data_IF_503864629423
#
_entry.id   IF_503864629423
#
_cell.length_a   1.000
_cell.length_b   1.000
_cell.length_c   1.000
_cell.angle_alpha   90.00
_cell.angle_beta   90.00
_cell.angle_gamma   90.00
#
_symmetry.space_group_name_H-M   'P 1'
#
loop_
_entity.id
_entity.type
_entity.pdbx_description
1 polymer ?
#
# COMPACT_ATOMS: atom_id res chain seq x y z
N UNK A 1 7.65 -2.34 1.33
CA UNK A 1 8.45 -2.46 -0.42
C UNK A 1 8.39 -1.22 -0.92
N UNK A 2 9.42 -0.58 -1.71
CA UNK A 2 9.22 0.92 -2.46
C UNK A 2 9.59 0.26 -3.83
N UNK A 3 9.15 0.82 -4.73
CA UNK A 3 9.26 0.89 -5.98
C UNK A 3 9.18 1.88 -6.80
N UNK A 4 9.41 2.66 -7.94
CA UNK A 4 9.82 3.40 -8.41
C UNK A 4 9.88 3.65 -10.01
N UNK A 5 9.26 4.63 -10.69
CA UNK A 5 9.29 4.79 -12.34
C UNK A 5 9.78 6.54 -12.04
N UNK A 6 11.04 6.10 -12.64
CA UNK A 6 10.88 7.79 -13.46
C UNK A 6 10.46 8.06 -14.84
N UNK A 7 10.03 8.88 -14.76
CA UNK A 7 9.04 9.26 -15.98
C UNK A 7 9.58 10.59 -16.90
N UNK A 8 9.92 11.17 -17.86
CA UNK A 8 10.20 12.26 -18.58
C UNK A 8 9.13 12.37 -20.03
N UNK A 9 8.29 13.75 -20.09
CA UNK A 9 7.55 13.72 -20.86
C UNK A 9 7.42 15.16 -20.81
N UNK A 10 6.59 15.68 -21.73
CA UNK A 10 6.29 16.95 -21.90
C UNK A 10 5.54 17.86 -20.76
N UNK A 11 5.86 18.75 -20.27
CA UNK A 11 5.17 19.49 -19.12
C UNK A 11 3.81 19.60 -19.40
N UNK A 12 3.62 19.75 -17.82
CA UNK A 12 1.39 19.90 -18.07
C UNK A 12 0.68 18.85 -18.67
N UNK A 13 1.53 17.38 -18.97
CA UNK A 13 0.52 16.30 -19.75
C UNK A 13 -0.38 15.75 -18.32
N UNK A 14 -1.28 15.35 -18.43
CA UNK A 14 -1.73 14.52 -17.34
C UNK A 14 -1.76 13.01 -17.82
N UNK A 15 -1.74 11.87 -16.96
CA UNK A 15 -1.65 10.55 -17.25
C UNK A 15 -2.87 10.65 -15.97
N UNK A 16 -3.23 9.11 -16.85
CA UNK A 16 -4.50 8.28 -15.96
C UNK A 16 -3.95 6.91 -15.86
N UNK A 17 -3.93 6.43 -14.61
CA UNK A 17 -3.27 5.16 -14.60
C UNK A 17 -3.91 3.96 -13.78
N UNK A 18 -3.88 3.09 -13.87
CA UNK A 18 -4.48 1.77 -13.52
C UNK A 18 -3.24 0.70 -12.87
N UNK A 19 -3.23 0.12 -11.72
CA UNK A 19 -2.90 -0.80 -11.51
C UNK A 19 -3.81 -1.76 -10.71
N UNK A 20 -2.65 -3.35 -10.61
CA UNK A 20 -3.48 -3.88 -10.13
C UNK A 20 -2.62 -4.62 -8.60
N UNK A 21 -2.89 -4.79 -7.13
CA UNK A 21 -2.68 -5.18 -6.34
C UNK A 21 -3.66 -6.34 -5.56
N UNK A 22 -2.44 -7.36 -4.89
CA UNK A 22 -3.03 -8.49 -4.39
C UNK A 22 -1.99 -8.69 -3.30
N UNK A 23 -2.50 -8.86 -2.18
CA UNK A 23 -2.26 -9.80 -0.67
C UNK A 23 -2.86 -10.56 -0.32
N UNK A 24 -1.74 -11.38 0.20
CA UNK A 24 -1.78 -12.95 0.76
C UNK A 24 -2.96 -12.94 1.70
N UNK A 25 -2.72 -12.18 2.57
CA UNK A 25 -3.76 -12.01 4.09
C UNK A 25 -4.07 -10.80 5.03
N UNK A 26 -5.10 -10.55 5.36
CA UNK A 26 -5.87 -9.62 5.91
C UNK A 26 -5.47 -9.79 7.06
N UNK A 27 -5.24 -8.56 7.82
CA UNK A 27 -5.13 -8.33 9.39
C UNK A 27 -4.75 -6.60 9.58
N UNK A 28 -5.70 -6.76 10.83
CA UNK A 28 -5.96 -5.16 11.37
C UNK A 28 -5.04 -5.41 13.06
N UNK A 29 -3.93 -4.52 13.09
CA UNK A 29 -3.64 -4.66 14.10
C UNK A 29 -4.29 -2.86 14.57
N UNK A 30 -5.27 -3.57 15.87
CA UNK A 30 -5.82 -2.45 16.62
C UNK A 30 -5.16 -1.47 17.42
N UNK A 31 -4.63 -0.15 17.29
CA UNK A 31 -3.96 0.53 17.92
C UNK A 31 -4.92 1.04 19.21
N UNK A 32 -4.13 1.48 20.40
CA UNK A 32 -4.74 1.73 21.71
C UNK A 32 -4.59 3.40 21.01
N UNK A 33 -5.47 4.27 22.05
CA UNK A 33 -5.35 5.56 21.59
C UNK A 33 -4.35 6.22 21.94
N UNK A 34 -4.22 7.38 20.26
CA UNK A 34 -3.29 8.05 19.90
C UNK A 34 -3.31 9.40 20.81
N UNK A 35 -1.80 9.94 21.00
CA UNK A 35 -1.29 10.85 21.97
C UNK A 35 -2.69 12.41 21.96
N UNK A 36 -3.71 11.88 20.97
CA UNK A 36 -4.30 13.22 20.38
C UNK A 36 -6.02 12.81 20.88
N UNK A 37 -6.03 11.57 21.57
CA UNK A 37 -7.16 11.00 22.15
C UNK A 37 -8.01 10.73 21.11
N UNK A 38 -7.51 9.71 19.87
CA UNK A 38 -8.31 9.43 18.85
C UNK A 38 -8.28 8.24 19.28
N UNK A 39 -9.88 7.41 19.18
CA UNK A 39 -10.37 5.88 19.87
C UNK A 39 -10.42 5.19 18.38
N UNK A 40 -9.86 3.94 18.54
CA UNK A 40 -9.68 2.82 18.11
C UNK A 40 -9.39 2.86 16.68
N UNK A 41 -8.36 2.86 15.85
CA UNK A 41 -7.84 3.24 14.89
C UNK A 41 -7.24 1.67 14.44
N UNK A 42 -7.10 0.52 13.47
CA UNK A 42 -6.23 -0.60 13.28
C UNK A 42 -5.30 0.05 11.75
N UNK A 43 -3.43 -0.52 12.35
CA UNK A 43 -3.21 -0.81 11.16
C UNK A 43 -3.81 -1.68 10.24
N UNK A 44 -3.80 -1.27 8.87
CA UNK A 44 -3.79 -2.50 8.29
C UNK A 44 -2.90 -2.57 6.87
N UNK A 45 -2.67 -3.61 6.06
CA UNK A 45 -1.57 -3.49 4.99
C UNK A 45 -2.33 -2.45 4.11
N UNK A 46 -1.45 -1.59 3.08
CA UNK A 46 -1.61 -0.69 2.14
C UNK A 46 -0.78 -0.69 1.10
N UNK A 47 -1.73 -0.06 -0.06
CA UNK A 47 -0.88 0.34 -1.51
C UNK A 47 -0.51 1.76 -1.18
N UNK A 48 -0.08 2.83 -1.76
CA UNK A 48 0.08 4.28 -1.96
C UNK A 48 0.84 4.82 -3.12
N UNK A 49 0.86 5.55 -3.68
CA UNK A 49 0.86 6.09 -4.87
C UNK A 49 1.81 7.58 -4.72
N UNK A 50 2.79 8.01 -4.52
CA UNK A 50 2.99 9.43 -4.39
C UNK A 50 3.52 10.15 -6.04
N UNK A 51 3.70 11.60 -6.07
CA UNK A 51 4.43 11.89 -7.00
C UNK A 51 5.80 12.46 -5.99
N UNK A 52 6.99 12.32 -6.99
CA UNK A 52 8.09 12.98 -6.44
C UNK A 52 8.10 12.71 -4.96
N UNK A 53 8.68 13.50 -4.11
CA UNK A 53 8.51 14.25 -2.79
C UNK A 53 7.52 14.31 -2.18
N UNK A 54 6.16 14.34 -2.70
CA UNK A 54 5.32 14.82 -2.24
C UNK A 54 4.93 14.14 -0.81
N UNK A 55 4.47 14.72 0.16
CA UNK A 55 3.71 14.26 1.51
C UNK A 55 2.41 13.37 1.48
N UNK A 56 1.57 13.77 0.42
CA UNK A 56 0.19 13.25 -0.13
C UNK A 56 0.52 11.97 -1.19
N UNK A 57 0.03 11.44 -0.58
CA UNK A 57 -0.34 10.52 -1.72
C UNK A 57 -1.31 10.72 -2.61
N UNK A 58 -1.45 10.25 -4.04
CA UNK A 58 -1.90 10.67 -5.20
C UNK A 58 -3.16 9.54 -5.36
N UNK A 59 -2.71 8.64 -4.70
CA UNK A 59 -4.18 7.58 -3.97
C UNK A 59 -3.13 6.41 -2.96
N UNK A 60 -4.18 6.23 -1.93
CA UNK A 60 -3.98 5.45 -1.20
C UNK A 60 -5.13 4.35 -0.99
N UNK A 61 -4.83 3.00 -0.99
CA UNK A 61 -5.78 1.57 -0.83
C UNK A 61 -5.26 1.21 -0.11
N UNK A 62 -6.27 0.08 0.55
CA UNK A 62 -5.66 -1.08 1.36
C UNK A 62 -7.21 -2.05 1.34
N UNK A 63 -6.97 -3.59 2.00
CA UNK A 63 -8.27 -4.27 2.26
C UNK A 63 -8.43 -3.81 3.11
N UNK A 64 -9.90 -3.59 3.24
CA UNK A 64 -10.98 -3.57 4.02
C UNK A 64 -11.61 -4.71 5.41
N UNK A 65 -11.33 -5.64 4.52
CA UNK A 65 -11.58 -7.06 5.30
C UNK A 65 -10.56 -8.11 4.56
N UNK A 66 -11.11 -9.39 4.99
CA UNK A 66 -10.32 -10.70 4.74
C UNK A 66 -10.67 -10.90 3.19
N UNK A 67 -12.48 -10.95 2.80
CA UNK A 67 -12.55 -11.13 1.75
C UNK A 67 -11.90 -9.81 0.64
N UNK A 68 -11.47 -9.06 1.10
CA UNK A 68 -10.62 -8.13 -0.03
C UNK A 68 -9.09 -8.32 -0.41
N UNK A 69 -8.54 -9.72 0.42
CA UNK A 69 -7.63 -10.48 0.35
C UNK A 69 -7.44 -11.58 -0.85
N UNK A 70 -6.63 -12.18 -1.16
CA UNK A 70 -6.37 -13.66 -1.96
C UNK A 70 -7.15 -13.03 -3.60
N UNK A 71 -7.21 -11.76 -3.74
CA UNK A 71 -8.60 -11.60 -4.99
C UNK A 71 -7.39 -10.59 -5.52
N UNK A 72 -7.20 -10.57 -6.78
CA UNK A 72 -7.01 -9.04 -7.27
C UNK A 72 -7.57 -7.85 -7.57
N UNK A 73 -6.90 -6.57 -6.91
CA UNK A 73 -7.73 -6.04 -6.67
C UNK A 73 -7.04 -4.06 -6.99
N UNK A 74 -8.03 -3.76 -8.00
CA UNK A 74 -7.75 -2.35 -9.05
C UNK A 74 -7.35 -1.08 -8.68
N UNK A 75 -6.46 -0.38 -8.76
CA UNK A 75 -6.57 1.23 -8.30
C UNK A 75 -6.26 1.92 -9.48
N UNK A 76 -6.80 2.97 -9.17
CA UNK A 76 -6.79 4.19 -10.08
C UNK A 76 -6.08 5.17 -9.26
N UNK A 77 -4.75 6.05 -10.16
CA UNK A 77 -4.51 7.82 -9.74
C UNK A 77 -4.23 8.30 -11.06
N UNK A 78 -4.21 9.59 -10.82
CA UNK A 78 -3.71 10.47 -12.20
C UNK A 78 -2.54 11.45 -11.37
N UNK A 79 -1.62 11.80 -12.37
CA UNK A 79 -0.72 12.61 -11.92
C UNK A 79 -0.18 13.94 -13.69
N UNK A 80 0.35 14.98 -12.96
CA UNK A 80 0.17 15.64 -13.56
C UNK A 80 1.90 16.04 -13.85
N UNK A 81 2.96 16.17 -15.17
CA UNK A 81 3.71 16.40 -15.63
C UNK A 81 4.49 17.67 -15.04
N UNK A 82 5.26 17.62 -13.90
CA UNK A 82 5.68 19.34 -13.89
C UNK A 82 6.35 19.87 -14.99
N UNK A 83 6.59 21.10 -14.65
CA UNK A 83 7.25 22.02 -15.84
C UNK A 83 8.80 22.19 -15.82
N UNK A 84 9.59 20.81 -15.52
CA UNK A 84 10.54 20.16 -15.34
C UNK A 84 10.69 18.85 -16.98
N UNK A 85 9.27 18.84 -16.85
CA UNK A 85 9.37 17.67 -18.09
C UNK A 85 9.79 16.05 -17.12
N UNK A 86 9.85 16.54 -15.97
CA UNK A 86 10.53 14.42 -15.28
C UNK A 86 9.81 14.87 -14.10
N UNK A 87 9.32 13.69 -13.32
CA UNK A 87 8.49 13.33 -12.31
C UNK A 87 9.14 11.60 -12.62
N UNK A 88 8.55 11.32 -10.78
CA UNK A 88 9.12 10.07 -10.37
C UNK A 88 8.14 9.99 -9.76
N UNK A 89 7.45 8.50 -9.97
CA UNK A 89 5.84 8.31 -9.40
C UNK A 89 6.63 6.70 -8.10
N UNK A 90 6.47 6.60 -7.21
CA UNK A 90 6.47 5.95 -6.27
C UNK A 90 4.95 5.27 -5.84
N UNK A 91 5.66 3.82 -5.58
CA UNK A 91 4.06 2.62 -5.34
C UNK A 91 4.83 2.35 -4.23
N UNK A 92 4.24 2.76 -2.81
CA UNK A 92 4.80 2.27 -1.68
C UNK A 92 3.45 1.59 -1.28
N UNK A 93 4.15 0.40 -0.94
CA UNK A 93 3.18 -0.82 -0.42
C UNK A 93 4.11 -1.38 0.86
N UNK A 94 3.50 -1.47 2.82
CA UNK A 94 3.54 -2.06 3.21
C UNK A 94 2.57 -2.55 4.13
N UNK A 95 2.87 -3.55 4.71
CA UNK A 95 2.25 -4.11 5.95
C UNK A 95 2.52 -3.72 7.22
N UNK A 96 1.72 -3.54 8.18
CA UNK A 96 1.95 -3.38 9.65
C UNK A 96 2.62 -4.82 10.59
N UNK A 97 3.88 -4.77 11.11
CA UNK A 97 4.65 -5.84 11.68
C UNK A 97 4.01 -6.94 11.06
N UNK A 98 4.87 -8.08 10.99
CA UNK A 98 3.78 -9.07 10.81
C UNK A 98 3.34 -9.87 11.94
N UNK A 99 1.94 -10.22 11.60
CA UNK A 99 1.19 -10.96 12.21
C UNK A 99 2.00 -11.77 12.92
N UNK A 100 2.07 -11.72 14.61
CA UNK A 100 2.74 -13.39 15.38
C UNK A 100 1.78 -14.42 15.48
N UNK A 101 2.10 -15.22 15.03
CA UNK A 101 1.10 -16.65 15.53
C UNK A 101 1.92 -17.16 15.98
N UNK A 102 0.94 -17.68 17.29
CA UNK A 102 1.16 -18.81 18.52
C UNK A 102 1.14 -19.90 17.66
N UNK A 103 1.95 -20.63 17.81
CA UNK A 103 2.86 -22.47 17.18
C UNK A 103 3.05 -23.01 18.20
N UNK A 104 2.77 -22.85 19.67
CA UNK A 104 2.99 -23.59 20.53
C UNK A 104 2.23 -24.35 20.76
N UNK A 105 2.18 -25.93 21.13
CA UNK A 105 1.78 -27.40 21.79
C UNK A 105 1.47 -27.04 22.90
N UNK A 106 1.72 -26.21 23.45
CA UNK A 106 2.15 -26.33 25.15
C UNK A 106 1.44 -24.93 25.72
N UNK A 107 0.47 -24.97 26.62
CA UNK A 107 0.12 -23.39 26.80
C UNK A 107 1.08 -22.49 28.02
N UNK A 108 2.22 -23.27 28.33
CA UNK A 108 2.81 -22.78 28.70
C UNK A 108 3.95 -21.94 28.76
N UNK A 109 4.47 -21.87 27.70
CA UNK A 109 5.51 -21.42 26.67
C UNK A 109 4.86 -20.71 25.17
N UNK A 110 4.43 -19.76 25.05
CA UNK A 110 4.12 -19.74 23.89
C UNK A 110 5.19 -18.93 23.08
N UNK A 111 5.48 -19.41 22.02
CA UNK A 111 6.24 -19.43 21.38
C UNK A 111 5.20 -18.83 19.56
N UNK A 112 5.66 -17.48 19.33
CA UNK A 112 5.15 -16.84 18.23
C UNK A 112 6.40 -16.57 17.42
N UNK A 113 5.31 -16.92 16.13
CA UNK A 113 6.65 -16.38 14.38
C UNK A 113 5.57 -15.89 13.83
N UNK A 114 6.41 -14.93 13.06
CA UNK A 114 6.67 -13.61 12.16
C UNK A 114 5.70 -14.46 11.03
N UNK A 115 4.43 -14.41 11.10
CA UNK A 115 4.17 -14.78 9.84
C UNK A 115 4.10 -13.76 8.28
N UNK A 116 4.73 -14.29 7.47
CA UNK A 116 5.13 -13.41 6.05
C UNK A 116 3.53 -12.84 5.59
N UNK A 117 3.84 -11.89 4.89
CA UNK A 117 2.70 -11.32 4.45
C UNK A 117 3.03 -11.09 2.58
N UNK A 118 2.79 -11.61 1.97
CA UNK A 118 2.90 -11.34 0.10
C UNK A 118 2.17 -10.47 -0.43
N UNK A 119 2.64 -9.72 -0.49
CA UNK A 119 2.20 -8.45 -2.07
C UNK A 119 2.73 -9.14 -3.31
N UNK A 120 1.96 -8.86 -4.30
CA UNK A 120 2.11 -8.37 -5.66
C UNK A 120 1.14 -7.36 -6.38
N UNK A 121 2.08 -6.84 -7.22
CA UNK A 121 1.73 -5.80 -8.47
C UNK A 121 1.84 -6.02 -9.75
N UNK A 122 0.66 -5.74 -10.13
CA UNK A 122 0.77 -6.56 -11.49
C UNK A 122 0.14 -5.27 -12.64
N UNK A 123 0.33 -4.79 -13.93
CA UNK A 123 -1.23 -4.40 -15.27
C UNK A 123 -0.93 -2.83 -14.34
N UNK A 124 0.68 -2.23 -14.25
CA UNK A 124 0.31 -1.14 -14.50
C UNK A 124 0.16 -0.44 -15.90
N UNK A 125 -0.75 0.15 -16.26
CA UNK A 125 -0.96 0.92 -17.23
C UNK A 125 -1.28 2.23 -17.31
N UNK A 126 -0.66 2.84 -18.32
CA UNK A 126 -0.59 4.61 -18.11
C UNK A 126 -1.42 5.23 -19.48
N UNK A 127 -2.85 5.67 -19.59
CA UNK A 127 -3.00 6.70 -20.71
C UNK A 127 -2.78 8.09 -20.18
N UNK A 128 -2.34 9.01 -21.92
CA UNK A 128 -2.64 10.28 -22.15
C UNK A 128 -4.21 10.93 -21.56
N UNK A 129 -4.37 11.78 -20.72
CA UNK A 129 -5.48 12.23 -20.67
C UNK A 129 -5.43 13.21 -22.14
#
# INVERSE_FOLDING_TARGET
MWLYQDIKACAGITFDCTFKWWWDEYYAIPQDEDDDGQTDYSLVPYVRTYQDNDIYALVSDWPESEADTKQWRQTSFSFTVPSSGETRIWYVASSPQARRRNTTPDAEQPTYVQQPNALALDSLVCTRR
#
